data_IF_877309876880
#
_entry.id   IF_877309876880
#
_cell.length_a   1.000
_cell.length_b   1.000
_cell.length_c   1.000
_cell.angle_alpha   90.00
_cell.angle_beta   90.00
_cell.angle_gamma   90.00
#
_symmetry.space_group_name_H-M   'P 1'
#
loop_
_entity.id
_entity.type
_entity.pdbx_description
1 polymer ?
#
# COMPACT_ATOMS: atom_id res chain seq x y z
N UNK A 1 16.90 1.58 -30.36
CA UNK A 1 15.75 2.78 -29.76
C UNK A 1 15.72 2.83 -28.46
N UNK A 2 16.12 1.51 -27.48
CA UNK A 2 15.96 1.91 -26.35
C UNK A 2 16.99 2.58 -25.30
N UNK A 3 17.91 3.02 -25.81
CA UNK A 3 18.98 3.53 -25.17
C UNK A 3 19.01 5.27 -24.75
N UNK A 4 18.31 5.95 -25.54
CA UNK A 4 18.21 7.01 -25.96
C UNK A 4 16.88 7.46 -24.61
N UNK A 5 15.97 6.52 -24.80
CA UNK A 5 14.99 6.50 -23.50
C UNK A 5 15.71 6.63 -22.01
N UNK A 6 16.32 5.24 -22.11
CA UNK A 6 17.22 4.49 -21.11
C UNK A 6 18.79 6.08 -20.28
N UNK A 7 18.83 7.12 -20.84
CA UNK A 7 19.65 8.33 -20.73
C UNK A 7 18.78 9.44 -20.04
N UNK A 8 18.18 9.52 -21.05
CA UNK A 8 17.04 10.62 -20.50
C UNK A 8 16.27 10.20 -19.27
N UNK A 9 15.75 8.99 -18.82
CA UNK A 9 15.59 8.53 -17.83
C UNK A 9 16.68 8.93 -16.69
N UNK A 10 17.45 8.56 -16.77
CA UNK A 10 19.00 8.79 -15.50
C UNK A 10 19.08 9.99 -15.56
N UNK A 11 18.82 10.63 -16.46
CA UNK A 11 19.14 12.58 -16.06
C UNK A 11 17.89 12.88 -14.87
N UNK A 12 16.46 12.54 -15.66
CA UNK A 12 15.99 12.92 -14.50
C UNK A 12 15.65 12.39 -13.18
N UNK A 13 16.21 11.21 -13.03
CA UNK A 13 16.30 10.81 -11.57
C UNK A 13 17.02 11.05 -10.87
N UNK A 14 18.45 11.49 -11.66
CA UNK A 14 19.42 12.19 -11.06
C UNK A 14 19.06 13.88 -10.46
N UNK A 15 18.28 14.09 -11.59
CA UNK A 15 17.70 15.84 -10.97
C UNK A 15 16.94 15.92 -9.39
N UNK A 16 16.14 14.90 -9.63
CA UNK A 16 14.82 14.60 -8.18
C UNK A 16 15.81 14.73 -7.33
N UNK A 17 16.68 13.32 -7.36
CA UNK A 17 17.80 13.03 -6.37
C UNK A 17 18.39 14.25 -5.73
N UNK A 18 18.79 14.95 -7.01
CA UNK A 18 19.39 16.37 -6.01
C UNK A 18 18.32 17.49 -5.21
N UNK A 19 17.37 17.44 -5.97
CA UNK A 19 16.33 18.74 -5.30
C UNK A 19 16.02 18.05 -4.47
N UNK A 20 15.53 16.49 -4.04
CA UNK A 20 15.25 16.35 -2.82
C UNK A 20 15.97 15.56 -1.37
N UNK A 21 17.62 16.11 -1.92
CA UNK A 21 18.64 15.66 -1.09
C UNK A 21 18.74 14.35 -0.99
N UNK A 22 18.51 13.33 -1.68
CA UNK A 22 18.79 11.49 -1.86
C UNK A 22 19.66 11.35 -2.43
N UNK A 23 20.46 10.28 -2.36
CA UNK A 23 21.20 10.10 -3.28
C UNK A 23 20.36 8.95 -4.86
N UNK A 24 20.82 9.24 -6.04
CA UNK A 24 20.59 8.62 -6.79
C UNK A 24 19.97 6.97 -7.02
N UNK A 25 19.90 6.45 -6.01
CA UNK A 25 19.40 4.79 -5.63
C UNK A 25 18.63 4.49 -4.33
N UNK A 26 18.05 5.94 -3.74
CA UNK A 26 17.33 6.06 -2.95
C UNK A 26 16.35 6.77 -3.46
N UNK A 27 16.27 7.66 -4.56
CA UNK A 27 15.08 8.46 -5.14
C UNK A 27 14.39 6.94 -5.79
N UNK A 28 14.81 5.94 -7.11
CA UNK A 28 13.76 4.96 -7.42
C UNK A 28 12.85 4.32 -6.61
N UNK A 29 14.06 3.81 -4.92
CA UNK A 29 13.47 3.14 -3.99
C UNK A 29 11.97 3.98 -3.50
N UNK A 30 12.34 5.68 -3.05
CA UNK A 30 11.27 6.35 -2.66
C UNK A 30 9.76 6.66 -3.76
N UNK A 31 9.88 6.40 -5.19
CA UNK A 31 9.43 6.65 -5.94
C UNK A 31 8.67 5.23 -6.11
N UNK A 32 9.06 4.28 -6.00
CA UNK A 32 8.07 2.73 -5.60
C UNK A 32 7.53 2.79 -4.26
N UNK A 33 7.95 3.34 -3.35
CA UNK A 33 7.33 3.40 -2.04
C UNK A 33 6.31 3.91 -1.85
N UNK A 34 5.96 5.12 -2.53
CA UNK A 34 5.07 6.48 -2.92
C UNK A 34 3.86 5.53 -3.85
N UNK A 35 4.22 4.66 -5.01
CA UNK A 35 3.80 3.84 -5.97
C UNK A 35 2.67 2.66 -5.14
N UNK A 36 3.73 1.97 -4.25
CA UNK A 36 2.75 0.86 -3.43
C UNK A 36 1.84 1.65 -2.76
N UNK A 37 1.83 2.77 -1.85
CA UNK A 37 1.26 3.48 -1.20
C UNK A 37 -0.26 3.49 -2.12
N UNK A 38 -0.40 4.12 -3.16
CA UNK A 38 -1.35 3.91 -3.99
C UNK A 38 -1.84 2.60 -4.77
N UNK A 39 -1.15 2.14 -4.77
CA UNK A 39 -1.22 0.23 -4.86
C UNK A 39 -2.18 -0.20 -3.99
N UNK A 40 -1.95 0.19 -2.89
CA UNK A 40 -2.66 -0.50 -1.99
C UNK A 40 -4.08 0.09 -1.59
N UNK A 41 -4.69 -1.45 -2.22
CA UNK A 41 -6.25 -0.68 -1.44
C UNK A 41 -6.62 0.09 -0.65
N UNK A 42 -7.45 1.45 -0.63
CA UNK A 42 -8.07 2.26 0.32
C UNK A 42 -8.47 1.46 1.45
N UNK A 43 -7.79 1.64 2.58
CA UNK A 43 -8.27 1.32 3.89
C UNK A 43 -10.29 1.30 3.92
N UNK A 44 -10.84 1.98 3.09
CA UNK A 44 -12.18 1.61 3.23
C UNK A 44 -13.00 0.60 2.20
N UNK A 45 -11.52 0.53 0.63
CA UNK A 45 -12.02 -0.61 0.26
C UNK A 45 -11.75 -1.88 0.73
N UNK A 46 -10.37 -2.28 1.34
CA UNK A 46 -10.62 -3.49 2.26
C UNK A 46 -11.68 -3.63 3.44
N UNK A 47 -11.53 -2.80 3.68
CA UNK A 47 -13.29 -2.41 5.02
C UNK A 47 -14.44 -3.16 4.69
N UNK A 48 -14.68 -2.32 3.14
CA UNK A 48 -15.48 -2.93 2.22
C UNK A 48 -15.59 -4.42 2.19
N UNK A 49 -14.98 -4.94 1.86
CA UNK A 49 -14.16 -5.97 0.86
C UNK A 49 -14.16 -7.11 2.23
N UNK A 50 -14.02 -6.77 3.27
CA UNK A 50 -13.93 -8.09 4.48
C UNK A 50 -15.38 -7.53 4.67
N UNK A 51 -16.47 -6.88 4.96
CA UNK A 51 -17.73 -6.87 4.97
C UNK A 51 -18.73 -7.17 4.32
N UNK A 52 -18.13 -7.06 2.96
CA UNK A 52 -18.54 -8.28 2.24
C UNK A 52 -18.58 -9.95 1.74
N UNK A 53 -17.03 -10.23 2.75
CA UNK A 53 -17.22 -11.62 2.34
C UNK A 53 -17.42 -12.10 3.50
N UNK A 54 -17.97 -11.30 4.46
CA UNK A 54 -18.83 -11.67 5.98
C UNK A 54 -20.03 -11.04 6.06
N UNK A 55 -20.47 -10.87 4.33
CA UNK A 55 -21.95 -10.73 4.58
C UNK A 55 -22.55 -11.57 4.42
N UNK A 56 -22.82 -12.61 5.00
CA UNK A 56 -23.54 -14.11 5.01
C UNK A 56 -23.22 -15.11 5.76
N UNK A 57 -22.04 -15.09 6.56
CA UNK A 57 -21.58 -15.57 7.57
C UNK A 57 -22.34 -14.95 9.24
N UNK A 58 -23.39 -16.09 9.73
CA UNK A 58 -23.31 -15.46 11.03
C UNK A 58 -22.22 -15.24 11.45
N UNK A 59 -21.82 -14.16 11.79
CA UNK A 59 -20.74 -13.26 12.57
C UNK A 59 -21.24 -13.67 13.57
N UNK A 60 -20.84 -14.49 13.94
CA UNK A 60 -20.71 -14.76 16.17
C UNK A 60 -20.70 -13.60 16.35
N UNK A 61 -21.49 -13.05 17.11
CA UNK A 61 -22.05 -11.84 17.82
C UNK A 61 -20.84 -11.87 18.80
N UNK A 62 -19.92 -11.10 18.31
CA UNK A 62 -17.61 -11.49 19.00
C UNK A 62 -18.09 -11.36 20.77
N UNK A 63 -19.49 -10.08 20.96
CA UNK A 63 -19.60 -9.80 22.17
C UNK A 63 -20.22 -11.12 22.90
N UNK A 64 -20.92 -11.37 22.35
CA UNK A 64 -22.12 -12.67 22.55
C UNK A 64 -21.12 -14.00 23.11
N UNK A 65 -20.06 -14.07 22.53
CA UNK A 65 -18.85 -14.97 22.25
C UNK A 65 -18.26 -14.96 23.59
N UNK A 66 -17.71 -13.50 23.67
CA UNK A 66 -16.77 -12.90 24.82
C UNK A 66 -17.64 -13.05 25.58
N UNK A 67 -18.63 -12.80 26.20
CA UNK A 67 -19.41 -12.74 27.54
C UNK A 67 -19.85 -14.72 27.74
N UNK A 68 -20.13 -15.23 26.53
CA UNK A 68 -20.16 -16.86 26.97
C UNK A 68 -18.94 -17.22 27.76
N UNK A 69 -18.03 -16.78 26.77
CA UNK A 69 -16.62 -17.47 27.53
C UNK A 69 -16.21 -17.11 28.82
N UNK A 70 -16.80 -15.53 29.13
CA UNK A 70 -16.38 -15.09 30.43
C UNK A 70 -17.02 -15.77 31.86
N UNK A 71 -18.23 -16.20 31.58
CA UNK A 71 -19.06 -16.80 32.23
C UNK A 71 -18.91 -18.36 32.65
N UNK A 72 -18.18 -18.99 32.04
CA UNK A 72 -17.46 -20.35 31.76
C UNK A 72 -15.93 -20.48 32.78
#
# INVERSE_FOLDING_TARGET
MTSVHTERSKFWIKLIARQNRRSIQQQPLSILEKARIFDAASPVEKASEIRLKLAGRKLGNTINEIREERIR
#
